data_IF_849317426124
#
_entry.id   IF_849317426124
#
_cell.length_a   1.000
_cell.length_b   1.000
_cell.length_c   1.000
_cell.angle_alpha   90.00
_cell.angle_beta   90.00
_cell.angle_gamma   90.00
#
_symmetry.space_group_name_H-M   'P 1'
#
loop_
_entity.id
_entity.type
_entity.pdbx_description
1 polymer ?
#
# COMPACT_ATOMS: atom_id res chain seq x y z
N UNK A 1 -2.37 -8.84 -2.82
CA UNK A 1 -1.54 -10.10 -1.77
C UNK A 1 -0.10 -9.59 -2.60
N UNK A 2 0.25 -9.84 -4.46
CA UNK A 2 1.86 -10.08 -4.58
C UNK A 2 2.75 -8.74 -3.75
N UNK A 3 2.41 -7.21 -3.86
CA UNK A 3 3.40 -6.40 -3.29
C UNK A 3 3.57 -6.96 -1.72
N UNK A 4 3.29 -7.67 -1.19
CA UNK A 4 3.16 -8.10 0.31
C UNK A 4 3.84 -9.05 0.52
N UNK A 5 3.62 -10.02 -0.41
CA UNK A 5 4.57 -11.34 -0.44
C UNK A 5 6.16 -11.04 -1.20
N UNK A 6 6.01 -10.00 -2.22
CA UNK A 6 7.46 -9.35 -2.85
C UNK A 6 8.12 -9.14 -1.36
N UNK A 7 7.58 -8.51 -0.28
CA UNK A 7 8.10 -7.45 0.35
C UNK A 7 8.86 -8.74 1.70
N UNK A 8 7.78 -9.24 1.69
CA UNK A 8 8.36 -10.42 2.96
C UNK A 8 9.72 -10.88 2.72
N UNK A 9 9.69 -11.51 1.28
CA UNK A 9 11.41 -12.23 1.09
C UNK A 9 12.19 -11.40 -0.01
N UNK A 10 12.15 -9.67 0.51
CA UNK A 10 12.88 -8.68 -0.05
C UNK A 10 14.04 -8.26 1.70
N UNK A 11 15.14 -7.77 1.05
CA UNK A 11 16.27 -7.18 1.77
C UNK A 11 15.12 -6.02 2.41
N UNK A 12 15.89 -5.45 3.58
CA UNK A 12 15.18 -4.01 4.15
C UNK A 12 15.39 -3.37 3.03
N UNK A 13 16.50 -2.95 2.57
CA UNK A 13 16.79 -2.03 1.23
C UNK A 13 15.71 -2.02 0.47
N UNK A 14 15.37 -3.46 -0.27
CA UNK A 14 14.01 -3.77 -0.81
C UNK A 14 12.85 -2.93 -0.72
N UNK A 15 12.11 -3.53 0.79
CA UNK A 15 11.23 -3.03 1.70
C UNK A 15 10.91 -1.22 1.59
N UNK A 16 12.33 -0.52 1.72
CA UNK A 16 12.39 1.06 1.72
C UNK A 16 12.30 1.34 0.58
N UNK A 17 12.47 0.58 -0.77
CA UNK A 17 12.41 1.04 -2.21
C UNK A 17 11.16 0.93 -2.66
N UNK A 18 10.42 -0.28 -2.15
CA UNK A 18 8.73 -0.47 -2.19
C UNK A 18 8.23 0.49 -1.99
N UNK A 19 8.38 0.43 -0.49
CA UNK A 19 7.73 1.42 0.38
C UNK A 19 7.73 3.14 -0.14
N UNK A 20 8.71 3.23 -0.82
CA UNK A 20 8.67 4.92 -1.30
C UNK A 20 7.62 5.03 -2.33
N UNK A 21 7.15 4.23 -2.81
CA UNK A 21 6.26 4.20 -4.24
C UNK A 21 5.15 3.87 -3.98
N UNK A 22 4.48 3.71 -2.60
CA UNK A 22 2.92 3.95 -2.69
C UNK A 22 2.96 3.88 -1.04
N UNK A 23 2.09 4.36 -0.61
CA UNK A 23 0.99 4.53 0.80
C UNK A 23 0.37 3.24 1.12
N UNK A 24 0.44 3.29 2.54
CA UNK A 24 -0.18 2.18 3.46
C UNK A 24 -1.92 1.98 2.96
N UNK A 25 -2.24 3.12 3.00
CA UNK A 25 -3.80 2.86 2.65
C UNK A 25 -4.44 2.28 1.11
N UNK A 26 -3.10 2.44 0.11
CA UNK A 26 -2.96 2.11 -1.39
C UNK A 26 -3.38 0.54 -1.41
N UNK A 27 -2.83 -0.35 -0.04
CA UNK A 27 -3.16 -1.60 -0.31
C UNK A 27 -4.43 -1.85 0.67
N UNK A 28 -5.47 -2.31 -0.66
CA UNK A 28 -7.21 -2.12 -0.21
C UNK A 28 -7.49 -3.87 0.80
N UNK A 29 -6.67 -4.53 0.44
CA UNK A 29 -7.28 -5.92 1.15
C UNK A 29 -6.73 -5.50 3.05
N UNK A 30 -8.02 -5.95 3.71
CA UNK A 30 -7.44 -5.46 5.17
C UNK A 30 -6.30 -6.66 5.86
N UNK A 31 -6.22 -7.55 4.84
CA UNK A 31 -5.22 -8.93 5.63
C UNK A 31 -4.07 -7.85 5.20
N UNK A 32 -3.41 -7.91 4.32
CA UNK A 32 -2.48 -7.16 3.71
C UNK A 32 -2.21 -6.26 3.87
N UNK A 33 -3.01 -4.93 4.58
CA UNK A 33 -2.63 -3.86 4.99
C UNK A 33 -2.09 -3.57 6.35
N UNK A 34 -2.84 -5.18 7.28
CA UNK A 34 -2.23 -5.57 8.65
C UNK A 34 -0.64 -6.08 8.76
N UNK A 35 -0.73 -6.98 7.47
CA UNK A 35 0.83 -7.63 7.56
C UNK A 35 1.71 -6.25 7.11
N UNK A 36 1.49 -5.63 5.92
CA UNK A 36 2.49 -4.17 5.65
C UNK A 36 2.59 -3.66 7.08
N UNK A 37 1.51 -2.97 7.72
CA UNK A 37 1.66 -2.30 9.16
C UNK A 37 2.70 -3.20 10.12
N UNK A 38 2.70 -4.14 9.99
CA UNK A 38 3.12 -5.01 11.11
C UNK A 38 4.65 -5.03 10.38
N UNK A 39 5.44 -5.19 8.88
CA UNK A 39 6.40 -4.92 8.53
C UNK A 39 7.39 -3.58 8.41
N UNK A 40 6.30 -2.82 8.50
CA UNK A 40 6.67 -1.26 9.03
C UNK A 40 7.23 -1.27 9.99
N UNK A 41 6.35 -1.33 11.29
CA UNK A 41 6.61 -1.31 12.90
C UNK A 41 7.91 -2.45 13.09
N UNK A 42 7.94 -3.36 12.54
CA UNK A 42 8.94 -3.81 12.49
C UNK A 42 10.47 -3.65 11.99
N UNK A 43 10.00 -2.90 11.20
CA UNK A 43 11.28 -2.30 10.42
C UNK A 43 12.20 -1.43 11.06
N UNK A 44 10.78 -0.48 11.74
CA UNK A 44 11.46 0.91 12.88
C UNK A 44 11.43 0.52 14.04
N UNK A 45 11.55 -1.18 14.33
CA UNK A 45 11.92 -1.78 15.80
C UNK A 45 13.44 -2.29 15.33
N UNK A 46 13.83 -2.66 14.36
CA UNK A 46 15.11 -3.02 14.06
C UNK A 46 14.81 -4.52 13.75
N UNK A 47 13.73 -5.00 14.09
CA UNK A 47 13.31 -6.78 13.84
C UNK A 47 13.55 -6.96 12.56
N UNK A 48 14.23 -8.09 12.11
CA UNK A 48 14.34 -8.86 11.00
C UNK A 48 12.72 -9.53 10.57
N UNK A 49 12.47 -8.75 9.44
CA UNK A 49 10.78 -9.33 8.93
C UNK A 49 10.94 -10.53 8.02
N UNK A 50 10.51 -11.66 8.24
CA UNK A 50 10.70 -12.70 7.28
C UNK A 50 9.14 -13.27 7.85
N UNK A 51 8.58 -14.57 7.09
CA UNK A 51 7.31 -15.58 7.49
C UNK A 51 7.16 -16.16 8.94
N UNK A 52 8.27 -16.40 9.10
CA UNK A 52 8.16 -16.83 10.92
C UNK A 52 8.39 -15.67 12.11
N UNK A 53 8.87 -14.74 11.49
CA UNK A 53 8.92 -13.31 12.55
C UNK A 53 8.07 -12.72 12.83
N UNK A 54 6.92 -12.46 11.61
CA UNK A 54 6.09 -11.23 11.43
C UNK A 54 4.74 -12.23 12.30
N UNK A 55 4.35 -13.25 12.17
CA UNK A 55 3.37 -14.17 13.47
C UNK A 55 3.80 -13.83 14.66
N UNK A 56 5.03 -14.09 14.79
CA UNK A 56 5.62 -13.89 16.41
C UNK A 56 6.26 -12.34 17.42
N UNK A 57 5.57 -11.57 15.58
CA UNK A 57 5.50 -10.48 16.56
C UNK A 57 4.25 -9.49 16.61
N UNK A 58 3.78 -9.99 15.85
CA UNK A 58 1.89 -10.02 16.14
C UNK A 58 1.62 -10.45 17.68
N UNK A 59 2.07 -11.78 17.75
CA UNK A 59 1.44 -12.55 19.14
C UNK A 59 1.97 -11.82 20.47
N UNK A 60 3.19 -11.28 20.22
CA UNK A 60 4.45 -11.09 21.72
C UNK A 60 3.91 -9.31 21.35
N UNK A 61 2.94 -8.91 21.05
CA UNK A 61 2.34 -7.03 21.10
C UNK A 61 0.34 -7.42 21.21
N UNK A 62 0.41 -8.78 21.46
CA UNK A 62 -1.57 -8.66 21.61
C UNK A 62 -1.92 -7.96 20.69
N UNK A 63 -1.52 -8.00 19.09
CA UNK A 63 -1.97 -7.48 17.60
C UNK A 63 -3.25 -8.37 17.45
N UNK A 64 -3.39 -9.71 17.57
CA UNK A 64 -4.41 -10.49 17.31
C UNK A 64 -5.01 -11.16 18.92
N UNK A 65 -6.13 -10.41 19.07
CA UNK A 65 -6.85 -11.05 20.02
C UNK A 65 -7.89 -11.95 19.41
N UNK A 66 -8.11 -13.38 20.34
CA UNK A 66 -9.05 -14.29 19.86
C UNK A 66 -10.62 -13.37 20.30
N UNK A 67 -10.87 -13.71 19.15
CA UNK A 67 -12.23 -12.60 18.96
C UNK A 67 -12.39 -11.40 17.87
N UNK A 68 -11.29 -10.81 17.94
CA UNK A 68 -11.22 -9.55 16.80
C UNK A 68 -11.20 -10.32 15.26
N UNK A 69 -11.75 -9.68 15.01
CA UNK A 69 -12.06 -10.02 13.19
C UNK A 69 -11.07 -9.08 12.88
N UNK A 70 -10.21 -8.60 11.94
CA UNK A 70 -9.76 -10.69 11.00
C UNK A 70 -9.52 -11.43 11.83
N UNK A 71 -10.29 -12.62 12.04
CA UNK A 71 -10.23 -14.03 12.74
C UNK A 71 -8.94 -14.23 11.62
N UNK A 72 -7.80 -14.01 11.39
CA UNK A 72 -7.06 -15.05 10.49
C UNK A 72 -5.72 -15.48 11.57
N UNK A 73 -5.54 -16.94 10.43
CA UNK A 73 -4.71 -17.85 11.23
C UNK A 73 -3.39 -16.77 10.10
N UNK A 74 -3.06 -16.15 10.82
CA UNK A 74 -1.94 -15.36 10.30
C UNK A 74 -0.67 -15.47 10.01
N UNK A 75 0.04 -16.85 10.63
CA UNK A 75 0.91 -17.80 10.46
C UNK A 75 0.84 -18.42 9.23
N UNK A 76 -0.44 -19.46 8.78
CA UNK A 76 -0.89 -19.60 7.38
C UNK A 76 -1.16 -18.80 6.32
N UNK A 77 -1.89 -17.64 6.94
CA UNK A 77 -1.42 -16.06 5.74
C UNK A 77 -0.24 -16.09 4.97
N UNK A 78 0.73 -15.81 6.02
CA UNK A 78 1.95 -15.12 5.97
C UNK A 78 3.04 -15.82 5.27
N UNK A 79 2.78 -17.75 5.69
CA UNK A 79 3.38 -18.37 4.83
C UNK A 79 2.53 -18.66 3.38
N UNK A 80 0.99 -18.11 3.03
CA UNK A 80 1.05 -18.89 1.66
C UNK A 80 0.99 -17.48 1.24
N UNK A 81 1.19 -16.13 1.16
CA UNK A 81 1.93 -14.86 0.86
C UNK A 81 3.59 -15.36 0.34
N UNK A 82 4.06 -15.52 1.50
CA UNK A 82 5.50 -16.05 1.11
C UNK A 82 6.07 -17.12 -0.73
N UNK A 83 5.11 -17.97 -0.22
CA UNK A 83 5.18 -19.47 -1.12
C UNK A 83 4.64 -18.63 -2.45
N UNK A 84 3.73 -17.50 -2.49
CA UNK A 84 3.09 -17.00 -3.87
C UNK A 84 4.08 -16.20 -4.54
N UNK A 85 4.69 -15.71 -3.67
CA UNK A 85 5.50 -14.34 -3.71
C UNK A 85 6.07 -14.35 -5.17
N UNK A 86 6.02 -13.53 -6.63
CA UNK A 86 6.83 -13.06 -7.73
C UNK A 86 8.20 -13.40 -7.26
N UNK A 87 9.07 -12.95 -8.04
CA UNK A 87 10.77 -13.19 -8.54
C UNK A 87 10.63 -11.68 -7.52
N UNK A 88 12.08 -11.58 -6.33
CA UNK A 88 11.91 -10.07 -5.67
C UNK A 88 12.14 -9.05 -6.45
N UNK A 89 12.66 -9.27 -7.89
CA UNK A 89 13.25 -8.06 -8.83
C UNK A 89 11.66 -7.46 -9.04
N UNK A 90 10.27 -8.09 -9.35
CA UNK A 90 9.44 -7.84 -9.75
C UNK A 90 8.35 -6.59 -8.04
N UNK A 91 9.39 -6.10 -7.49
CA UNK A 91 8.69 -5.68 -6.20
C UNK A 91 8.33 -4.34 -6.58
N UNK A 92 9.19 -4.05 -7.33
CA UNK A 92 9.15 -2.33 -7.26
C UNK A 92 7.62 -1.98 -8.69
N UNK A 93 8.61 -2.55 -9.66
CA UNK A 93 6.76 -3.14 -10.34
C UNK A 93 5.85 -3.06 -9.64
N UNK A 94 5.72 -3.93 -8.94
CA UNK A 94 4.29 -4.40 -8.28
C UNK A 94 4.17 -2.90 -7.19
N UNK A 95 5.05 -2.43 -6.60
CA UNK A 95 4.51 -1.20 -5.65
C UNK A 95 3.52 -0.17 -6.71
N UNK A 96 4.68 0.06 -7.80
CA UNK A 96 3.91 1.28 -8.88
C UNK A 96 2.36 0.43 -9.18
N UNK A 97 2.25 -0.82 -9.29
CA UNK A 97 1.40 -1.05 -9.80
C UNK A 97 -0.11 -0.70 -8.75
N UNK A 98 0.23 -0.81 -7.80
CA UNK A 98 -0.40 -0.74 -6.03
C UNK A 98 -0.90 0.82 -6.11
N UNK A 99 0.00 1.46 -6.35
CA UNK A 99 -0.04 2.60 -6.63
C UNK A 99 -1.12 3.09 -7.69
N UNK A 100 -0.77 2.68 -8.82
CA UNK A 100 -1.72 3.21 -10.36
C UNK A 100 -2.91 2.71 -9.68
N UNK A 101 -3.25 1.92 -9.37
CA UNK A 101 -4.48 1.29 -8.82
C UNK A 101 -5.24 2.04 -7.61
N UNK A 102 -4.44 2.33 -6.75
CA UNK A 102 -5.29 3.31 -5.57
C UNK A 102 -5.27 4.80 -6.15
N UNK A 103 -4.45 5.75 -7.47
CA UNK A 103 -4.56 6.54 -7.76
C UNK A 103 -6.37 6.26 -8.55
N UNK A 104 -6.50 5.48 -9.53
CA UNK A 104 -7.71 5.27 -10.69
C UNK A 104 -8.91 4.90 -9.38
N UNK A 105 -8.79 4.47 -8.00
CA UNK A 105 -10.12 4.17 -7.03
C UNK A 105 -10.18 5.97 -6.48
N UNK A 106 -9.18 6.22 -6.32
CA UNK A 106 -9.11 8.03 -5.86
C UNK A 106 -9.81 8.99 -6.78
N UNK A 107 -9.54 8.63 -7.77
CA UNK A 107 -10.23 9.34 -8.81
C UNK A 107 -12.08 8.96 -9.14
N UNK A 108 -12.25 7.95 -8.90
CA UNK A 108 -13.75 7.87 -8.34
C UNK A 108 -13.95 8.03 -7.65
N UNK A 109 -13.77 8.06 -6.65
CA UNK A 109 -14.03 8.46 -5.36
C UNK A 109 -14.02 9.98 -5.22
N UNK A 110 -13.34 10.68 -5.61
CA UNK A 110 -13.17 12.17 -5.86
C UNK A 110 -14.40 12.37 -6.85
N UNK A 111 -14.92 11.72 -8.09
CA UNK A 111 -15.66 11.80 -8.98
C UNK A 111 -17.59 12.25 -8.26
N UNK A 112 -17.58 11.29 -7.12
CA UNK A 112 -18.41 11.11 -6.60
C UNK A 112 -18.42 12.18 -5.52
N UNK A 113 -17.55 12.53 -4.91
CA UNK A 113 -17.45 13.79 -4.04
C UNK A 113 -17.68 14.76 -4.76
N UNK A 114 -17.33 15.41 -5.81
CA UNK A 114 -17.75 16.57 -6.90
C UNK A 114 -19.03 16.17 -7.12
N UNK A 115 -19.52 15.36 -7.82
CA UNK A 115 -21.23 14.77 -8.05
C UNK A 115 -21.98 15.31 -6.35
N UNK A 116 -21.57 14.55 -5.41
CA UNK A 116 -22.18 14.82 -4.35
C UNK A 116 -22.28 16.71 -4.00
N UNK A 117 -21.12 17.20 -4.23
CA UNK A 117 -21.24 19.02 -4.13
C UNK A 117 -22.04 19.59 -4.74
N UNK A 118 -22.30 19.13 -5.70
CA UNK A 118 -23.07 19.40 -7.44
C UNK A 118 -24.20 19.69 -7.05
N UNK A 119 -25.08 18.29 -6.59
CA UNK A 119 -26.14 18.10 -6.25
C UNK A 119 -26.71 18.80 -4.63
N UNK A 120 -25.90 19.00 -3.39
CA UNK A 120 -25.97 19.47 -2.44
C UNK A 120 -25.98 20.84 -2.03
N UNK A 121 -24.45 21.14 -2.59
CA UNK A 121 -23.57 22.29 -2.47
C UNK A 121 -23.93 23.79 -3.12
N UNK A 122 -23.40 25.04 -2.80
CA UNK A 122 -23.57 25.74 -3.15
C UNK A 122 -22.63 25.71 -4.57
N UNK A 123 -22.56 26.97 -5.61
CA UNK A 123 -21.11 26.85 -6.82
C UNK A 123 -19.89 27.54 -6.13
N UNK A 124 -20.05 27.75 -4.78
CA UNK A 124 -18.64 27.98 -4.23
C UNK A 124 -18.11 26.30 -4.07
N UNK A 125 -18.63 25.84 -2.83
CA UNK A 125 -18.42 24.59 -2.18
C UNK A 125 -17.86 23.34 -3.52
N UNK A 126 -18.72 23.54 -4.83
CA UNK A 126 -18.22 22.76 -5.80
C UNK A 126 -17.14 23.21 -6.67
N UNK A 127 -17.16 24.44 -6.40
CA UNK A 127 -15.62 25.11 -7.32
C UNK A 127 -14.28 24.70 -6.41
N UNK A 128 -15.17 24.25 -5.02
CA UNK A 128 -13.68 24.58 -4.11
C UNK A 128 -13.01 22.65 -3.93
N UNK A 129 -14.42 21.67 -4.33
CA UNK A 129 -14.06 20.16 -4.17
C UNK A 129 -13.71 20.06 -5.27
N UNK A 130 -14.00 20.47 -6.85
CA UNK A 130 -13.58 20.19 -8.11
C UNK A 130 -11.80 20.79 -7.92
N UNK A 131 -11.20 21.86 -7.49
CA UNK A 131 -10.17 22.06 -7.22
C UNK A 131 -9.14 21.44 -6.22
N UNK A 132 -9.74 20.81 -5.18
CA UNK A 132 -9.35 20.18 -4.12
C UNK A 132 -8.95 18.63 -4.52
N UNK A 133 -9.87 17.89 -5.50
CA UNK A 133 -9.99 16.32 -5.75
C UNK A 133 -9.14 16.57 -7.34
N UNK A 134 -9.14 18.09 -7.42
CA UNK A 134 -7.75 17.52 -9.14
C UNK A 134 -6.42 17.94 -8.59
N UNK A 135 -6.50 18.87 -7.61
CA UNK A 135 -4.82 18.06 -6.67
C UNK A 135 -4.24 17.12 -6.37
N UNK A 136 -5.09 16.97 -5.58
CA UNK A 136 -5.18 15.14 -4.99
C UNK A 136 -4.82 14.34 -5.83
N UNK A 137 -5.79 14.29 -7.38
CA UNK A 137 -5.54 13.12 -8.35
C UNK A 137 -4.07 13.29 -9.06
N UNK A 138 -3.95 14.93 -8.96
CA UNK A 138 -2.71 15.20 -10.06
C UNK A 138 -1.37 14.55 -8.96
N UNK A 139 -1.25 14.73 -7.50
CA UNK A 139 -0.06 14.39 -6.60
C UNK A 139 0.08 12.97 -6.94
N UNK A 140 -1.39 12.39 -7.03
CA UNK A 140 -1.44 11.08 -6.64
C UNK A 140 -0.43 10.03 -8.31
N UNK A 141 -0.89 11.03 -9.52
CA UNK A 141 -0.27 10.46 -10.71
C UNK A 141 1.33 10.95 -10.79
N UNK A 142 1.52 12.06 -10.20
CA UNK A 142 2.73 12.62 -9.68
C UNK A 142 3.71 11.31 -9.44
N UNK A 143 3.36 10.56 -8.53
CA UNK A 143 3.79 9.65 -7.54
C UNK A 143 4.16 8.49 -8.42
N UNK A 144 3.13 8.01 -9.41
CA UNK A 144 3.47 6.98 -9.91
C UNK A 144 4.61 7.09 -11.34
N UNK A 145 4.07 8.39 -11.99
CA UNK A 145 5.30 8.78 -12.81
C UNK A 145 6.38 8.32 -12.24
N UNK A 146 6.93 9.23 -11.01
CA UNK A 146 8.53 9.04 -10.28
C UNK A 146 8.43 7.26 -9.88
N UNK A 147 7.45 6.67 -9.78
CA UNK A 147 7.99 5.53 -9.60
C UNK A 147 8.00 4.41 -11.01
N UNK A 148 7.15 5.10 -11.79
CA UNK A 148 7.28 4.43 -13.36
C UNK A 148 9.43 4.85 -13.54
N UNK A 149 9.57 5.99 -13.43
CA UNK A 149 11.01 6.56 -13.90
C UNK A 149 11.97 5.67 -13.33
N UNK A 150 11.48 5.43 -12.22
CA UNK A 150 12.56 4.45 -10.74
C UNK A 150 12.73 3.02 -11.67
N UNK A 151 11.57 2.31 -12.00
CA UNK A 151 11.36 1.13 -12.25
C UNK A 151 12.33 0.81 -13.92
N UNK A 152 11.93 2.08 -14.61
CA UNK A 152 12.46 1.73 -16.18
C UNK A 152 13.78 2.24 -16.09
N UNK A 153 14.25 3.04 -15.13
CA UNK A 153 15.73 3.24 -15.09
C UNK A 153 16.11 4.87 -16.02
N UNK A 154 15.22 5.36 -16.35
CA UNK A 154 15.18 6.26 -16.92
C UNK A 154 15.98 7.67 -16.45
N UNK A 155 16.74 7.76 -15.09
CA UNK A 155 17.52 8.62 -14.59
C UNK A 155 18.92 8.35 -14.23
N UNK A 156 19.00 7.03 -15.87
CA UNK A 156 20.23 6.62 -15.80
C UNK A 156 21.47 7.34 -17.12
N UNK A 157 21.20 8.94 -17.79
CA UNK A 157 21.44 9.28 -18.77
C UNK A 157 21.91 10.89 -18.60
#
# INVERSE_FOLDING_TARGET
>A
MGLVAAQINATKQGREKMRSLYGVSDVVEAKCRFVENLMRKMDSEGIPVSMVTIPEFAVSRALIRPGASPHMDLSSFVASLSLSAPPAISGEYLAVCVAEHAVRRDCLAAVDRVHKAALTGSLAELGLAVLTELEAVHEGLSRVNAGLDTVTGTDAQ
#
